data_IF_813953220630
#
_entry.id   IF_813953220630
#
_cell.length_a   1.000
_cell.length_b   1.000
_cell.length_c   1.000
_cell.angle_alpha   90.00
_cell.angle_beta   90.00
_cell.angle_gamma   90.00
#
_symmetry.space_group_name_H-M   'P 1'
#
loop_
_entity.id
_entity.type
_entity.pdbx_description
1 polymer ?
#
# COMPACT_ATOMS: atom_id res chain seq x y z
N UNK A 1 29.56 2.79 -5.27
CA UNK A 1 29.08 0.88 -5.29
C UNK A 1 27.95 0.26 -6.48
N UNK A 2 28.17 -0.60 -7.32
CA UNK A 2 27.31 -0.42 -8.59
C UNK A 2 26.43 -1.84 -7.98
N UNK A 3 25.12 -1.80 -8.07
CA UNK A 3 24.15 -2.59 -7.58
C UNK A 3 24.96 -4.15 -7.87
N UNK A 4 25.49 -4.75 -9.08
CA UNK A 4 25.76 -5.74 -9.39
C UNK A 4 27.30 -6.57 -8.24
N UNK A 5 27.89 -5.47 -7.84
CA UNK A 5 29.08 -5.32 -6.68
C UNK A 5 28.48 -6.38 -5.74
N UNK A 6 27.09 -5.02 -4.97
CA UNK A 6 26.52 -5.30 -3.90
C UNK A 6 25.70 -7.11 -4.47
N UNK A 7 25.80 -7.63 -5.20
CA UNK A 7 24.79 -9.19 -5.24
C UNK A 7 25.70 -9.79 -5.28
N UNK A 8 27.37 -9.58 -6.21
CA UNK A 8 27.90 -10.23 -5.81
C UNK A 8 28.62 -10.88 -4.34
N UNK A 9 28.92 -9.45 -3.62
CA UNK A 9 29.53 -9.88 -2.49
C UNK A 9 28.73 -10.28 -1.43
N UNK A 10 27.41 -10.35 -1.98
CA UNK A 10 26.03 -11.06 -0.59
C UNK A 10 25.81 -12.76 -1.48
N UNK A 11 25.85 -12.80 -2.90
CA UNK A 11 26.40 -14.41 -3.01
C UNK A 11 27.36 -14.95 -2.77
N UNK A 12 28.73 -14.42 -2.50
CA UNK A 12 29.77 -15.27 -1.98
C UNK A 12 29.71 -15.20 -0.73
N UNK A 13 29.41 -13.96 0.49
CA UNK A 13 29.49 -14.12 1.58
C UNK A 13 28.19 -15.58 2.11
N UNK A 14 26.92 -15.83 1.45
CA UNK A 14 26.21 -16.53 1.70
C UNK A 14 26.76 -17.86 1.39
N UNK A 15 27.35 -18.00 -0.03
CA UNK A 15 27.70 -19.55 0.10
C UNK A 15 28.89 -19.74 0.53
N UNK A 16 29.96 -19.10 1.58
CA UNK A 16 30.37 -19.38 2.51
C UNK A 16 29.96 -19.56 3.99
N UNK A 17 28.70 -18.66 4.24
CA UNK A 17 27.79 -18.91 5.29
C UNK A 17 27.36 -20.16 5.43
N UNK A 18 26.41 -20.74 4.88
CA UNK A 18 25.94 -21.78 4.50
C UNK A 18 26.65 -22.83 4.21
N UNK A 19 27.87 -23.13 4.00
CA UNK A 19 28.51 -24.26 3.92
C UNK A 19 29.00 -24.66 5.68
N UNK A 20 29.05 -23.51 6.17
CA UNK A 20 29.14 -23.85 7.92
C UNK A 20 28.08 -23.85 8.75
N UNK A 21 26.95 -23.32 8.01
CA UNK A 21 25.45 -22.75 9.18
C UNK A 21 24.60 -24.54 8.41
N UNK A 22 24.68 -24.77 7.73
CA UNK A 22 24.10 -25.61 7.38
C UNK A 22 22.82 -25.89 7.29
N UNK A 23 22.11 -24.79 7.39
CA UNK A 23 20.30 -24.52 7.54
C UNK A 23 19.78 -24.26 6.60
N UNK A 24 20.53 -24.15 5.36
CA UNK A 24 19.67 -23.81 3.63
C UNK A 24 18.93 -24.65 3.46
N UNK A 25 17.73 -24.96 2.97
CA UNK A 25 16.98 -25.96 2.43
C UNK A 25 17.05 -25.73 0.62
N UNK A 26 17.42 -26.93 0.12
CA UNK A 26 17.34 -26.67 -1.46
C UNK A 26 15.98 -26.72 -2.45
N UNK A 27 15.10 -25.55 -3.00
CA UNK A 27 14.31 -25.53 -3.62
C UNK A 27 13.75 -26.86 -3.56
N UNK A 28 14.07 -28.34 -4.70
CA UNK A 28 13.54 -29.33 -4.32
C UNK A 28 13.03 -29.78 -3.21
N UNK A 29 13.63 -29.83 -2.14
CA UNK A 29 13.17 -30.28 -0.99
C UNK A 29 11.70 -29.98 -0.08
N UNK A 30 11.22 -28.91 -1.14
CA UNK A 30 9.74 -27.96 -0.50
C UNK A 30 9.07 -28.87 -0.53
N UNK A 31 8.52 -29.22 0.77
CA UNK A 31 6.79 -29.72 0.69
C UNK A 31 6.00 -28.77 1.22
N UNK A 32 4.83 -28.44 0.19
CA UNK A 32 3.55 -27.77 0.08
C UNK A 32 2.91 -28.00 1.77
N UNK A 33 2.37 -29.04 1.68
CA UNK A 33 2.00 -29.55 2.95
C UNK A 33 2.86 -29.13 4.46
N UNK A 34 3.91 -28.98 4.14
CA UNK A 34 4.18 -28.64 5.48
C UNK A 34 4.39 -27.38 6.16
N UNK A 35 4.38 -27.97 7.56
CA UNK A 35 3.94 -26.70 8.71
C UNK A 35 4.67 -26.31 9.17
N UNK A 36 4.37 -24.85 9.06
CA UNK A 36 5.59 -23.77 9.90
C UNK A 36 5.03 -23.19 11.29
N UNK A 37 5.81 -23.34 12.18
CA UNK A 37 5.63 -22.60 13.83
C UNK A 37 5.83 -21.42 13.64
N UNK A 38 7.20 -20.90 13.12
CA UNK A 38 7.96 -19.71 13.07
C UNK A 38 8.31 -18.97 11.68
N UNK A 39 7.29 -17.85 11.28
CA UNK A 39 7.09 -17.32 9.44
C UNK A 39 7.60 -15.85 10.23
N UNK A 40 8.33 -15.39 9.36
CA UNK A 40 9.08 -13.86 8.78
C UNK A 40 8.40 -13.34 7.68
N UNK A 41 7.71 -12.64 7.90
CA UNK A 41 7.35 -11.40 6.63
C UNK A 41 8.04 -10.25 6.56
N UNK A 42 8.89 -10.16 5.63
CA UNK A 42 9.31 -8.83 4.40
C UNK A 42 7.89 -7.86 3.98
N UNK A 43 8.05 -6.92 4.47
CA UNK A 43 6.86 -5.46 3.66
C UNK A 43 8.00 -4.80 4.58
N UNK A 44 8.87 -3.64 3.47
CA UNK A 44 9.65 -2.69 4.60
C UNK A 44 9.74 -1.62 3.13
N UNK A 45 8.36 -1.51 2.37
CA UNK A 45 8.11 -0.41 1.37
C UNK A 45 7.18 0.71 2.05
N UNK A 46 6.58 2.10 1.09
CA UNK A 46 5.71 2.25 1.68
C UNK A 46 4.03 2.02 2.10
N UNK A 47 3.28 2.79 2.66
CA UNK A 47 2.16 1.90 3.34
C UNK A 47 1.11 1.50 2.17
N UNK A 48 1.13 2.00 1.05
CA UNK A 48 0.45 1.38 -0.78
C UNK A 48 0.67 0.21 -0.72
N UNK A 49 2.26 -0.08 -0.30
CA UNK A 49 2.69 -1.36 -0.68
C UNK A 49 2.29 -2.17 0.38
N UNK A 50 2.68 -1.84 1.49
CA UNK A 50 2.04 -2.42 3.18
C UNK A 50 0.60 -3.52 2.69
N UNK A 51 -0.84 -2.12 2.03
CA UNK A 51 -1.97 -2.50 2.08
C UNK A 51 -2.09 -3.97 1.34
N UNK A 52 -1.51 -3.53 -0.51
CA UNK A 52 -1.13 -4.70 -1.04
C UNK A 52 -0.78 -5.80 -0.45
N UNK A 53 -0.08 -6.07 0.16
CA UNK A 53 0.34 -7.38 1.00
C UNK A 53 -0.70 -8.37 2.47
N UNK A 54 -1.23 -7.26 2.77
CA UNK A 54 -2.60 -7.53 3.79
C UNK A 54 -3.52 -8.59 3.20
N UNK A 55 -4.01 -9.43 1.73
CA UNK A 55 -4.71 -10.63 1.40
C UNK A 55 -3.32 -11.73 1.45
N UNK A 56 -2.27 -11.08 1.35
CA UNK A 56 -1.52 -12.45 1.47
C UNK A 56 -1.22 -12.63 2.65
N UNK A 57 -0.46 -11.75 3.81
CA UNK A 57 -0.54 -11.94 5.09
C UNK A 57 -1.71 -12.83 5.51
N UNK A 58 -2.83 -12.31 5.32
CA UNK A 58 -4.30 -12.97 5.69
C UNK A 58 -4.59 -14.23 5.56
N UNK A 59 -3.77 -14.96 4.17
CA UNK A 59 -3.50 -16.52 3.91
C UNK A 59 -2.53 -17.40 4.69
N UNK A 60 -1.62 -16.16 4.80
CA UNK A 60 -0.50 -17.11 5.64
C UNK A 60 -0.89 -16.99 7.19
N UNK A 61 -1.70 -16.33 7.49
CA UNK A 61 -2.10 -16.78 9.14
C UNK A 61 -3.48 -17.74 8.84
N UNK A 62 -3.96 -17.70 7.87
CA UNK A 62 -5.03 -18.85 7.75
C UNK A 62 -4.60 -20.19 7.70
N UNK A 63 -3.68 -20.24 6.79
CA UNK A 63 -3.08 -21.27 6.19
C UNK A 63 -1.92 -21.84 7.67
N UNK A 64 -1.57 -20.88 8.38
CA UNK A 64 -0.97 -21.45 9.73
C UNK A 64 -1.15 -20.88 10.77
N UNK A 65 -2.77 -20.97 11.08
CA UNK A 65 -3.24 -20.52 12.44
C UNK A 65 -2.56 -20.44 13.75
N UNK A 66 -1.49 -21.73 14.00
CA UNK A 66 -0.51 -21.70 15.18
C UNK A 66 0.73 -21.00 15.12
N UNK A 67 1.14 -20.64 14.03
CA UNK A 67 2.39 -20.13 13.40
C UNK A 67 2.74 -18.71 14.24
N UNK A 68 3.64 -18.28 15.04
CA UNK A 68 4.26 -16.77 15.30
C UNK A 68 4.92 -16.16 14.13
N UNK A 69 4.37 -15.38 13.99
CA UNK A 69 4.14 -13.97 12.80
C UNK A 69 5.47 -13.39 12.66
N UNK A 70 6.37 -12.85 12.29
CA UNK A 70 7.23 -12.11 13.01
C UNK A 70 7.04 -10.98 11.57
N UNK A 71 6.90 -9.70 11.67
CA UNK A 71 6.88 -8.70 10.40
C UNK A 71 8.21 -8.17 10.20
N UNK A 72 8.70 -7.80 9.88
CA UNK A 72 9.91 -7.13 9.20
C UNK A 72 9.39 -5.63 8.53
N UNK A 73 8.99 -4.59 8.85
CA UNK A 73 8.37 -3.23 8.14
C UNK A 73 9.38 -2.44 8.28
N UNK A 74 9.16 -1.07 7.18
CA UNK A 74 9.74 0.35 7.47
C UNK A 74 9.24 0.47 8.77
N UNK A 75 9.65 1.41 9.09
CA UNK A 75 9.67 2.45 10.43
C UNK A 75 7.95 3.67 9.77
N UNK A 76 8.13 3.59 8.51
CA UNK A 76 6.73 4.58 7.97
C UNK A 76 5.24 3.77 7.74
N UNK A 77 5.67 2.63 8.31
CA UNK A 77 4.28 1.35 8.54
C UNK A 77 4.26 1.47 10.16
N UNK A 78 4.55 2.21 11.17
CA UNK A 78 4.51 1.48 12.38
C UNK A 78 3.06 1.80 12.58
N UNK A 79 2.35 2.94 12.78
CA UNK A 79 0.79 3.15 13.01
C UNK A 79 0.16 1.79 12.59
N UNK A 80 0.57 1.82 11.53
CA UNK A 80 -0.31 0.81 10.82
C UNK A 80 -0.46 -0.82 11.26
N UNK A 81 0.95 -1.01 12.08
CA UNK A 81 1.24 -2.65 12.24
C UNK A 81 1.64 -2.63 13.62
N UNK A 82 1.32 -1.83 14.49
CA UNK A 82 1.88 -1.52 16.14
C UNK A 82 0.53 -2.19 16.68
N UNK A 83 0.66 -3.55 17.44
CA UNK A 83 -0.50 -3.65 17.78
C UNK A 83 -1.07 -4.72 17.30
N UNK A 84 -0.88 -5.05 16.32
CA UNK A 84 -2.03 -5.49 14.77
C UNK A 84 -1.66 -7.21 15.62
N UNK A 85 -2.81 -7.61 16.05
CA UNK A 85 -3.04 -9.31 16.26
C UNK A 85 -2.46 -10.63 15.12
N UNK A 86 -2.15 -9.39 14.53
CA UNK A 86 -1.69 -10.75 13.10
C UNK A 86 -0.21 -11.46 12.99
N UNK A 87 0.36 -10.16 14.38
CA UNK A 87 1.93 -10.30 14.36
C UNK A 87 2.30 -10.28 15.64
N UNK A 88 3.08 -11.82 16.17
CA UNK A 88 3.76 -11.83 17.69
C UNK A 88 4.66 -11.08 17.75
N UNK A 89 5.26 -10.61 16.61
CA UNK A 89 6.87 -9.45 16.27
C UNK A 89 6.91 -8.81 15.65
N UNK A 90 7.09 -6.94 15.83
CA UNK A 90 7.53 -6.45 14.41
C UNK A 90 8.79 -5.67 14.99
N UNK A 91 9.79 -6.14 13.76
CA UNK A 91 10.99 -5.29 13.45
C UNK A 91 10.98 -4.37 12.74
N UNK A 92 11.37 -2.86 12.72
CA UNK A 92 11.04 -1.87 12.22
C UNK A 92 12.62 -2.11 11.63
N UNK A 93 12.78 -2.43 10.00
CA UNK A 93 14.24 -1.46 9.26
C UNK A 93 13.68 -1.20 7.67
N UNK A 94 14.38 -0.14 7.76
CA UNK A 94 14.40 0.41 5.86
C UNK A 94 15.49 0.11 5.62
N UNK A 95 15.69 -0.63 5.25
CA UNK A 95 17.07 -1.15 4.53
C UNK A 95 18.20 -0.92 4.21
N UNK A 96 18.97 -0.02 5.10
CA UNK A 96 19.84 0.42 5.87
C UNK A 96 21.21 -1.06 6.34
N UNK A 97 22.25 -1.20 5.52
CA UNK A 97 23.18 -2.12 5.68
C UNK A 97 23.41 -1.89 6.78
N UNK A 98 23.60 -0.90 7.40
CA UNK A 98 24.02 -0.50 9.00
C UNK A 98 23.31 -1.40 9.93
N UNK A 99 21.78 -1.24 10.03
CA UNK A 99 21.08 -2.03 10.82
C UNK A 99 20.42 -3.22 10.60
N UNK A 100 21.25 -4.02 9.68
CA UNK A 100 20.93 -5.07 9.37
C UNK A 100 21.74 -6.32 9.93
N UNK A 101 22.69 -6.16 10.89
CA UNK A 101 22.81 -7.13 12.01
C UNK A 101 22.16 -6.74 13.23
N UNK A 102 21.99 -5.84 13.81
CA UNK A 102 20.48 -6.22 14.93
C UNK A 102 19.41 -6.31 14.14
N UNK A 103 19.03 -6.41 13.15
CA UNK A 103 17.51 -7.16 12.50
C UNK A 103 18.13 -8.38 12.79
N UNK A 104 19.13 -9.25 12.04
CA UNK A 104 19.11 -10.62 12.18
C UNK A 104 19.03 -10.97 13.47
N UNK A 105 19.95 -9.88 14.90
CA UNK A 105 20.17 -10.65 16.15
C UNK A 105 18.56 -10.94 16.74
N UNK A 106 17.56 -9.79 16.35
CA UNK A 106 15.91 -10.24 17.08
C UNK A 106 15.54 -11.21 15.90
N UNK A 107 15.68 -11.09 14.63
CA UNK A 107 14.89 -12.47 13.49
C UNK A 107 15.67 -14.03 14.52
N UNK A 108 16.95 -14.17 15.22
CA UNK A 108 17.79 -15.07 15.37
C UNK A 108 16.98 -15.76 16.96
N UNK A 109 16.97 -14.92 17.88
CA UNK A 109 15.68 -14.79 18.66
C UNK A 109 14.58 -15.59 18.69
N UNK A 110 13.95 -15.27 17.68
CA UNK A 110 12.42 -15.52 16.99
C UNK A 110 12.38 -16.80 15.74
N UNK A 111 14.14 -17.38 15.95
CA UNK A 111 14.10 -18.61 15.29
C UNK A 111 13.17 -19.05 14.11
N UNK A 112 13.45 -17.88 13.04
CA UNK A 112 12.41 -18.22 11.90
C UNK A 112 12.21 -19.96 10.68
N UNK A 113 11.31 -20.32 10.64
CA UNK A 113 12.21 -21.64 9.68
C UNK A 113 11.87 -21.05 7.91
N UNK A 114 10.43 -20.30 7.81
CA UNK A 114 10.05 -19.82 6.38
C UNK A 114 9.82 -18.10 6.80
N UNK A 115 10.90 -17.26 5.39
CA UNK A 115 10.67 -16.38 5.21
C UNK A 115 9.87 -15.85 4.34
N UNK A 116 8.58 -15.19 3.79
CA UNK A 116 7.69 -14.67 2.81
C UNK A 116 8.07 -13.13 2.63
N UNK A 117 8.91 -12.95 1.30
CA UNK A 117 9.79 -11.45 1.35
C UNK A 117 8.68 -10.87 0.13
N UNK A 118 7.51 -10.40 0.32
CA UNK A 118 6.31 -9.67 -0.33
C UNK A 118 6.75 -8.79 -0.80
N UNK A 119 7.42 -7.39 -0.22
CA UNK A 119 8.12 -6.42 -0.81
C UNK A 119 8.64 -5.83 -0.06
N UNK A 120 10.63 -6.58 -0.74
CA UNK A 120 11.67 -5.87 0.24
C UNK A 120 12.79 -5.55 -0.97
N UNK A 121 13.58 -5.27 -0.76
CA UNK A 121 14.62 -4.76 -1.61
C UNK A 121 15.91 -6.12 -1.49
N UNK A 122 16.22 -6.78 -2.26
CA UNK A 122 17.42 -7.65 -2.94
C UNK A 122 18.99 -6.34 -2.34
N UNK A 123 19.72 -7.28 -2.41
CA UNK A 123 20.31 -8.83 -1.96
C UNK A 123 19.60 -8.66 -0.50
N UNK A 124 19.99 -7.47 0.24
CA UNK A 124 19.68 -7.33 1.92
C UNK A 124 18.25 -8.48 2.57
N UNK A 125 17.30 -8.61 1.87
CA UNK A 125 16.45 -8.95 2.58
C UNK A 125 16.30 -10.81 2.70
N UNK A 126 17.04 -11.10 1.39
CA UNK A 126 17.52 -12.58 1.61
C UNK A 126 18.53 -12.55 2.65
N UNK A 127 19.69 -11.87 2.11
CA UNK A 127 20.67 -12.03 3.38
C UNK A 127 20.26 -11.92 4.50
N UNK A 128 19.12 -11.34 5.17
CA UNK A 128 18.83 -11.02 6.45
C UNK A 128 18.22 -12.71 6.45
N UNK A 129 17.50 -12.93 5.67
CA UNK A 129 16.51 -14.15 5.64
C UNK A 129 17.41 -15.45 5.98
N UNK A 130 18.22 -15.83 4.89
CA UNK A 130 19.34 -16.76 5.47
C UNK A 130 20.06 -17.02 6.73
N UNK A 131 20.75 -15.13 6.72
CA UNK A 131 21.31 -15.17 8.21
C UNK A 131 20.83 -15.41 9.57
N UNK A 132 19.61 -15.33 9.62
CA UNK A 132 18.86 -15.38 10.62
C UNK A 132 18.01 -16.61 10.82
N UNK A 133 18.56 -17.49 10.11
CA UNK A 133 18.13 -19.27 9.84
C UNK A 133 17.05 -19.78 9.14
N UNK A 134 16.39 -18.83 8.71
CA UNK A 134 15.81 -19.30 7.44
C UNK A 134 15.80 -20.45 6.62
N UNK A 135 14.87 -21.28 6.37
CA UNK A 135 15.63 -22.70 5.78
C UNK A 135 14.69 -22.62 4.15
N UNK A 136 13.55 -22.13 4.08
CA UNK A 136 12.92 -22.00 2.99
C UNK A 136 12.52 -20.18 3.19
N UNK A 137 12.76 -20.09 1.93
CA UNK A 137 12.63 -18.40 1.14
C UNK A 137 11.55 -18.15 -0.27
N UNK A 138 10.64 -17.58 -0.15
CA UNK A 138 9.51 -17.41 -1.05
C UNK A 138 9.22 -15.88 -1.36
N UNK A 139 9.64 -15.16 -2.75
CA UNK A 139 10.20 -13.74 -2.49
C UNK A 139 9.26 -13.47 -3.92
N UNK A 140 8.57 -11.96 -4.12
CA UNK A 140 7.80 -11.18 -4.97
C UNK A 140 8.72 -10.54 -5.94
N UNK A 141 9.43 -11.27 -7.07
CA UNK A 141 10.67 -10.59 -7.60
C UNK A 141 9.61 -9.97 -8.60
N UNK A 142 9.64 -7.99 -8.23
CA UNK A 142 8.99 -7.51 -9.83
C UNK A 142 9.92 -7.19 -10.90
N UNK A 143 9.06 -7.59 -11.59
CA UNK A 143 9.81 -7.23 -13.44
C UNK A 143 10.75 -8.24 -14.00
N UNK A 144 11.14 -8.39 -14.88
CA UNK A 144 11.62 -9.32 -16.32
C UNK A 144 12.75 -9.82 -15.83
N UNK A 145 13.37 -8.76 -15.12
CA UNK A 145 15.20 -8.90 -14.88
C UNK A 145 15.98 -9.53 -13.54
N UNK A 146 16.01 -10.49 -13.64
CA UNK A 146 16.70 -11.73 -12.47
C UNK A 146 17.30 -10.39 -11.13
N UNK A 147 17.45 -10.62 -10.05
CA UNK A 147 17.58 -9.75 -8.88
C UNK A 147 19.01 -10.35 -8.68
N UNK A 148 19.46 -11.64 -9.24
CA UNK A 148 20.38 -11.73 -8.91
C UNK A 148 21.11 -12.85 -7.72
N UNK A 149 19.74 -13.36 -7.25
CA UNK A 149 19.84 -13.76 -5.88
C UNK A 149 18.61 -15.18 -5.92
N UNK A 150 18.06 -15.45 -7.43
CA UNK A 150 17.26 -16.07 -6.91
C UNK A 150 17.92 -17.61 -6.63
N UNK A 151 18.98 -18.34 -6.53
CA UNK A 151 19.79 -19.18 -6.85
C UNK A 151 19.22 -19.63 -5.05
N UNK A 152 18.62 -18.72 -4.38
CA UNK A 152 18.62 -18.61 -2.76
C UNK A 152 17.41 -18.63 -2.63
N UNK A 153 16.29 -18.89 -3.23
CA UNK A 153 14.93 -18.75 -3.13
C UNK A 153 14.51 -20.15 -3.65
N UNK A 154 13.26 -20.69 -2.84
CA UNK A 154 12.49 -21.52 -2.54
C UNK A 154 11.26 -21.81 -3.29
N UNK A 155 10.75 -20.66 -3.43
CA UNK A 155 9.97 -20.21 -4.37
C UNK A 155 9.73 -18.58 -4.71
N UNK A 156 9.39 -18.44 -6.37
CA UNK A 156 9.18 -16.69 -6.88
C UNK A 156 8.16 -16.46 -7.56
N UNK A 157 7.58 -16.03 -7.10
CA UNK A 157 6.82 -15.02 -8.25
C UNK A 157 7.48 -13.87 -9.30
N UNK A 158 7.42 -14.23 -10.26
CA UNK A 158 7.92 -13.32 -11.50
C UNK A 158 6.30 -13.44 -12.38
N UNK A 159 5.92 -12.22 -12.22
CA UNK A 159 5.15 -11.93 -13.26
C UNK A 159 5.09 -10.18 -13.14
N UNK A 160 5.43 -9.73 -14.57
CA UNK A 160 5.49 -8.19 -15.14
C UNK A 160 3.62 -7.88 -15.30
N UNK A 161 2.72 -8.91 -15.53
CA UNK A 161 1.43 -8.56 -16.01
C UNK A 161 0.69 -8.97 -14.98
N UNK A 162 -0.50 -8.30 -14.69
CA UNK A 162 -1.29 -8.96 -13.73
C UNK A 162 -1.10 -7.85 -12.13
N UNK A 163 -2.42 -7.39 -11.66
CA UNK A 163 -2.53 -7.17 -10.09
C UNK A 163 -1.43 -7.18 -8.95
N UNK A 164 -1.00 -6.63 -8.34
CA UNK A 164 0.38 -6.78 -7.30
C UNK A 164 -0.65 -7.59 -6.22
N UNK A 165 -1.66 -7.06 -6.26
CA UNK A 165 -2.32 -8.16 -4.81
C UNK A 165 -2.33 -9.76 -5.26
N UNK A 166 -3.07 -10.02 -6.77
CA UNK A 166 -2.67 -11.15 -7.19
C UNK A 166 -1.26 -12.03 -7.47
N UNK A 167 -0.37 -11.24 -7.50
CA UNK A 167 1.22 -11.84 -7.81
C UNK A 167 1.44 -12.35 -6.11
N UNK A 168 0.97 -11.74 -5.33
CA UNK A 168 1.25 -11.85 -4.08
C UNK A 168 0.67 -12.86 -3.35
N UNK A 169 -0.78 -13.23 -3.40
CA UNK A 169 -1.66 -14.39 -3.70
C UNK A 169 -1.01 -15.72 -4.29
N UNK A 170 -0.61 -15.58 -5.62
CA UNK A 170 0.07 -16.67 -6.30
C UNK A 170 1.18 -17.09 -6.14
N UNK A 171 1.96 -16.05 -5.34
CA UNK A 171 3.47 -16.33 -4.56
C UNK A 171 3.00 -17.37 -2.89
N UNK A 172 2.37 -16.90 -2.12
CA UNK A 172 1.69 -17.76 -1.39
C UNK A 172 0.90 -19.02 -1.81
N UNK A 173 0.26 -18.96 -2.41
CA UNK A 173 -0.27 -20.19 -3.28
C UNK A 173 0.71 -21.38 -3.14
N UNK A 174 1.96 -21.23 -3.82
CA UNK A 174 3.03 -22.38 -3.34
C UNK A 174 3.09 -22.85 -2.72
N UNK A 175 2.82 -22.10 -1.19
CA UNK A 175 2.60 -22.53 0.27
C UNK A 175 1.39 -23.17 0.90
N UNK A 176 0.70 -23.88 -0.02
CA UNK A 176 -0.68 -24.28 0.31
C UNK A 176 -1.87 -22.97 0.68
N UNK A 177 -1.40 -21.49 0.40
CA UNK A 177 -2.35 -20.46 0.78
C UNK A 177 -3.56 -20.69 -0.01
N UNK A 178 -5.21 -20.32 0.73
CA UNK A 178 -6.04 -20.18 -0.16
C UNK A 178 -5.98 -18.98 -0.72
N UNK A 179 -6.28 -18.35 -1.98
CA UNK A 179 -5.53 -17.76 -2.98
C UNK A 179 -6.97 -16.74 -3.62
N UNK A 180 -8.15 -17.18 -2.81
CA UNK A 180 -9.55 -16.42 -3.56
C UNK A 180 -9.93 -15.69 -2.60
N UNK A 181 -9.71 -14.74 -1.95
CA UNK A 181 -9.86 -13.45 -1.10
C UNK A 181 -8.51 -12.51 -1.00
N UNK A 182 -8.68 -11.72 -2.28
CA UNK A 182 -7.89 -10.55 -2.91
C UNK A 182 -8.39 -9.39 -1.62
N UNK A 183 -9.42 -9.59 -0.83
CA UNK A 183 -9.53 -7.86 -0.14
C UNK A 183 -8.23 -7.57 0.77
N UNK A 184 -8.49 -6.55 0.68
CA UNK A 184 -7.55 -5.34 1.30
C UNK A 184 -8.09 -5.91 2.87
N UNK A 185 -7.25 -5.20 4.07
CA UNK A 185 -7.43 -5.53 5.46
C UNK A 185 -6.89 -4.40 6.10
N UNK A 186 -7.15 -3.60 7.21
CA UNK A 186 -6.70 -2.94 8.22
C UNK A 186 -6.10 -3.83 9.24
N UNK A 187 -4.62 -3.60 9.45
CA UNK A 187 -4.25 -4.98 10.28
C UNK A 187 -4.99 -4.35 11.55
N UNK A 188 -4.75 -3.16 11.90
CA UNK A 188 -5.14 -2.88 13.60
C UNK A 188 -6.49 -2.22 13.73
N UNK A 189 -6.87 -2.28 15.39
CA UNK A 189 -8.31 -1.21 15.57
C UNK A 189 -8.01 0.07 15.48
N UNK A 190 -8.94 0.68 15.32
CA UNK A 190 -9.10 2.16 14.98
C UNK A 190 -10.49 2.46 15.30
N UNK A 191 -10.85 3.62 16.28
CA UNK A 191 -12.29 3.91 16.69
C UNK A 191 -12.44 4.24 15.63
N UNK A 192 -14.11 4.02 16.02
CA UNK A 192 -15.31 4.38 15.24
C UNK A 192 -15.59 5.69 15.57
N UNK A 193 -16.13 6.53 14.32
CA UNK A 193 -16.73 7.83 14.60
C UNK A 193 -17.84 8.03 14.45
N UNK A 194 -18.54 8.70 14.55
CA UNK A 194 -20.06 8.90 14.24
C UNK A 194 -20.37 9.25 13.32
N UNK A 195 -21.20 9.05 12.08
CA UNK A 195 -21.99 9.65 11.42
C UNK A 195 -22.84 11.14 11.63
N UNK A 196 -22.08 12.06 10.90
CA UNK A 196 -23.01 13.11 11.04
C UNK A 196 -24.38 12.51 10.22
N UNK A 197 -25.17 12.75 11.38
CA UNK A 197 -27.15 12.36 10.89
C UNK A 197 -27.03 13.55 9.24
N UNK A 198 -27.57 12.55 8.43
CA UNK A 198 -28.38 13.79 6.87
C UNK A 198 -27.23 13.99 6.44
N UNK A 199 -25.94 13.67 6.59
CA UNK A 199 -24.99 14.65 5.60
C UNK A 199 -24.10 13.56 5.01
N UNK A 200 -23.86 14.21 3.49
CA UNK A 200 -22.60 13.62 2.70
C UNK A 200 -21.51 14.19 2.91
N UNK A 201 -20.87 13.66 3.11
CA UNK A 201 -19.25 13.78 3.52
C UNK A 201 -18.44 13.23 2.46
N UNK A 202 -17.74 13.90 2.22
CA UNK A 202 -16.81 13.77 0.37
C UNK A 202 -15.86 14.12 0.96
N UNK A 203 -14.86 13.19 0.54
CA UNK A 203 -13.01 13.11 1.03
C UNK A 203 -12.56 13.82 -0.01
N UNK A 204 -11.50 14.71 0.27
CA UNK A 204 -10.65 15.27 -0.88
C UNK A 204 -8.94 15.31 -0.42
N UNK A 205 -8.26 14.12 -0.73
CA UNK A 205 -7.14 13.99 -1.01
C UNK A 205 -6.11 14.72 -1.74
N UNK A 206 -5.47 16.03 -1.82
CA UNK A 206 -5.29 16.97 -2.84
C UNK A 206 -3.55 16.57 -2.88
N UNK A 207 -2.59 16.50 -1.93
CA UNK A 207 -1.60 15.92 -1.62
C UNK A 207 -0.72 14.77 -2.37
N UNK A 208 0.36 14.47 -3.29
CA UNK A 208 1.37 13.30 -3.56
C UNK A 208 2.22 13.54 -3.22
N UNK A 209 3.66 12.62 -3.08
CA UNK A 209 5.07 12.83 -3.26
C UNK A 209 5.38 13.19 -4.31
N UNK A 210 4.96 13.46 -5.49
CA UNK A 210 5.20 14.24 -6.42
C UNK A 210 4.43 14.81 -7.60
N UNK A 211 4.83 16.24 -7.46
CA UNK A 211 3.82 16.84 -8.42
C UNK A 211 2.99 16.56 -9.35
N UNK A 212 3.71 15.78 -10.09
CA UNK A 212 2.97 15.23 -11.23
C UNK A 212 1.79 14.50 -11.29
N UNK A 213 1.51 13.54 -9.93
CA UNK A 213 0.49 12.69 -9.59
C UNK A 213 -0.61 13.80 -8.75
N UNK A 214 -0.71 15.11 -8.67
CA UNK A 214 -1.51 15.71 -7.85
C UNK A 214 -2.50 16.71 -9.11
N UNK A 215 -3.27 16.01 -8.86
CA UNK A 215 -4.35 17.03 -9.54
C UNK A 215 -4.70 18.34 -9.20
N UNK A 216 -4.72 19.56 -9.87
CA UNK A 216 -4.71 20.53 -9.89
C UNK A 216 -5.77 21.34 -8.82
N UNK A 217 -4.99 22.47 -7.69
CA UNK A 217 -6.06 22.36 -6.19
C UNK A 217 -6.98 23.58 -6.86
N UNK A 218 -7.35 24.10 -8.36
CA UNK A 218 -8.19 24.89 -8.63
C UNK A 218 -9.32 24.09 -9.33
N UNK A 219 -8.94 22.65 -9.88
CA UNK A 219 -9.81 21.77 -10.01
C UNK A 219 -10.50 21.07 -9.00
N UNK A 220 -9.80 21.12 -7.70
CA UNK A 220 -10.42 20.78 -6.35
C UNK A 220 -12.03 21.97 -6.26
N UNK A 221 -11.15 22.90 -6.10
CA UNK A 221 -11.67 24.09 -5.32
C UNK A 221 -13.44 24.28 -6.81
N UNK A 222 -12.88 24.35 -8.12
CA UNK A 222 -14.28 24.06 -8.67
C UNK A 222 -15.48 22.86 -8.87
N UNK A 223 -14.69 21.15 -8.45
CA UNK A 223 -15.42 20.55 -7.30
C UNK A 223 -16.03 21.15 -6.44
N UNK A 224 -15.47 21.12 -5.41
CA UNK A 224 -16.30 21.65 -4.19
C UNK A 224 -17.84 22.41 -4.60
N UNK A 225 -17.34 23.38 -4.91
CA UNK A 225 -18.31 24.65 -5.45
C UNK A 225 -19.62 23.62 -6.25
N UNK A 226 -19.10 22.50 -6.97
CA UNK A 226 -20.08 22.43 -7.82
C UNK A 226 -20.81 21.30 -6.73
N UNK A 227 -20.29 20.33 -5.67
CA UNK A 227 -20.90 19.44 -5.34
C UNK A 227 -21.66 20.01 -3.60
N UNK A 228 -21.00 21.26 -3.58
CA UNK A 228 -20.98 21.92 -2.11
C UNK A 228 -23.20 22.67 -3.02
N UNK A 229 -23.24 22.80 -4.42
CA UNK A 229 -23.70 23.69 -4.60
C UNK A 229 -25.12 22.29 -5.06
N UNK A 230 -24.83 21.07 -5.64
CA UNK A 230 -25.72 20.33 -5.72
C UNK A 230 -26.34 19.94 -4.29
N UNK A 231 -25.84 19.80 -3.45
CA UNK A 231 -26.41 19.16 -2.07
C UNK A 231 -26.45 20.39 -0.98
N UNK A 232 -27.52 20.90 -0.09
CA UNK A 232 -27.24 21.29 1.34
C UNK A 232 -26.60 20.66 2.31
N UNK A 233 -26.48 19.36 1.86
CA UNK A 233 -26.34 18.13 3.21
C UNK A 233 -24.46 17.87 2.95
N UNK A 234 -24.18 18.16 1.55
CA UNK A 234 -22.67 17.71 1.38
C UNK A 234 -21.68 18.86 2.12
N UNK A 235 -20.67 17.65 2.60
CA UNK A 235 -19.99 18.45 3.38
C UNK A 235 -18.60 17.90 2.59
N UNK A 236 -17.76 18.72 2.84
CA UNK A 236 -16.18 18.35 2.08
C UNK A 236 -15.23 18.15 3.04
N UNK A 237 -14.60 16.96 3.49
CA UNK A 237 -13.20 16.61 4.50
C UNK A 237 -11.81 16.39 3.64
N UNK A 238 -11.02 17.52 4.03
CA UNK A 238 -9.96 17.76 3.63
C UNK A 238 -9.00 16.89 4.32
N UNK A 239 -8.48 15.57 3.76
CA UNK A 239 -7.03 14.75 4.37
C UNK A 239 -6.14 15.01 3.99
N UNK A 240 -4.94 14.88 4.68
CA UNK A 240 -3.26 14.95 4.38
C UNK A 240 -2.33 15.38 5.58
N UNK A 241 -1.30 15.45 4.89
CA UNK A 241 0.01 15.23 5.80
C UNK A 241 0.23 16.89 6.39
N UNK A 242 0.70 17.39 6.82
CA UNK A 242 1.29 18.28 7.77
C UNK A 242 1.89 19.12 6.31
N UNK A 243 2.42 18.30 5.65
CA UNK A 243 3.29 19.05 4.12
C UNK A 243 1.94 19.15 3.18
N UNK A 244 0.59 19.24 3.38
CA UNK A 244 -0.46 19.72 2.54
C UNK A 244 -0.89 21.14 3.07
N UNK A 245 -0.49 21.48 4.07
CA UNK A 245 -1.12 22.82 4.44
C UNK A 245 -1.00 23.95 3.20
N UNK A 246 -0.22 23.80 2.56
CA UNK A 246 -0.14 24.72 1.35
C UNK A 246 -1.06 24.63 0.56
N UNK A 247 -1.05 23.53 0.38
CA UNK A 247 -2.41 23.13 -0.75
C UNK A 247 -3.79 23.50 -0.04
N UNK A 248 -4.05 23.02 1.41
CA UNK A 248 -5.07 23.39 1.99
C UNK A 248 -5.20 24.92 1.88
N UNK A 249 -5.03 25.91 1.82
CA UNK A 249 -4.86 27.04 2.11
C UNK A 249 -5.54 28.04 0.67
N UNK A 250 -4.81 27.33 -0.32
CA UNK A 250 -5.11 27.42 -1.83
C UNK A 250 -6.23 26.84 -1.99
N UNK A 251 -6.45 26.03 -1.60
CA UNK A 251 -8.14 25.34 -1.57
C UNK A 251 -8.87 26.24 -0.96
N UNK A 252 -8.89 26.55 0.24
CA UNK A 252 -9.89 27.66 0.86
C UNK A 252 -9.82 29.12 0.21
N UNK A 253 -8.84 29.59 0.01
CA UNK A 253 -8.95 30.64 -0.40
C UNK A 253 -10.05 30.98 -1.95
N UNK A 254 -10.09 29.13 -2.91
CA UNK A 254 -10.47 29.57 -3.95
C UNK A 254 -12.22 29.15 -3.74
N UNK A 255 -12.63 29.56 -2.45
CA UNK A 255 -13.93 29.48 -1.97
C UNK A 255 -14.28 30.39 -0.91
N UNK A 256 -16.25 30.42 -1.54
CA UNK A 256 -16.77 31.72 -0.50
C UNK A 256 -16.47 31.45 0.90
N UNK A 257 -16.75 32.37 1.91
CA UNK A 257 -17.28 32.02 3.51
C UNK A 257 -17.86 31.28 4.02
N UNK A 258 -19.45 31.09 3.02
CA UNK A 258 -20.25 30.15 3.05
C UNK A 258 -19.96 28.63 2.90
N UNK A 259 -19.12 28.61 1.72
CA UNK A 259 -18.55 27.02 1.10
C UNK A 259 -17.80 26.80 2.27
N UNK A 260 -16.58 27.99 2.67
CA UNK A 260 -15.24 27.34 3.52
C UNK A 260 -16.60 27.21 4.84
N UNK A 261 -17.38 27.18 5.66
CA UNK A 261 -18.28 26.62 6.92
C UNK A 261 -18.74 25.44 6.63
N UNK A 262 -18.27 25.00 5.13
CA UNK A 262 -18.82 23.91 4.93
C UNK A 262 -17.80 22.33 4.96
N UNK A 263 -16.71 23.02 5.21
CA UNK A 263 -15.25 22.48 4.66
C UNK A 263 -14.55 22.12 6.33
N UNK A 264 -14.52 20.79 6.13
CA UNK A 264 -13.56 20.30 7.65
C UNK A 264 -12.61 20.14 7.57
N UNK A 265 -11.70 20.54 7.80
CA UNK A 265 -9.68 19.92 7.69
C UNK A 265 -9.15 18.70 8.75
N UNK A 266 -9.05 17.90 8.14
CA UNK A 266 -7.94 16.97 9.15
C UNK A 266 -6.61 16.85 8.42
N UNK A 267 -6.23 18.42 7.96
CA UNK A 267 -4.87 18.05 7.16
C UNK A 267 -3.74 18.11 8.42
N UNK A 268 -2.93 17.09 8.79
CA UNK A 268 -1.87 17.44 10.06
C UNK A 268 -2.64 17.12 11.18
N UNK A 269 -3.58 17.14 11.31
CA UNK A 269 -3.94 17.00 12.64
C UNK A 269 -4.89 15.68 12.90
N UNK A 270 -4.52 14.26 12.33
CA UNK A 270 -5.05 13.17 12.57
C UNK A 270 -3.46 12.36 12.49
N UNK A 271 -3.72 11.19 13.98
CA UNK A 271 -2.67 10.15 13.58
C UNK A 271 -3.66 9.33 12.61
N UNK A 272 -2.70 8.17 12.08
CA UNK A 272 -3.32 7.13 11.44
C UNK A 272 -4.63 6.85 11.69
N UNK A 273 -5.22 5.83 13.18
CA UNK A 273 -5.68 6.08 13.63
C UNK A 273 -6.89 6.41 13.30
N UNK A 274 -7.42 7.38 13.58
CA UNK A 274 -8.37 9.05 13.25
C UNK A 274 -7.95 8.80 12.00
N UNK A 275 -7.01 9.20 10.70
CA UNK A 275 -7.62 9.31 9.34
C UNK A 275 -8.17 7.73 9.19
N UNK A 276 -8.02 6.27 9.25
CA UNK A 276 -8.74 5.76 9.25
C UNK A 276 -10.53 5.84 9.88
N UNK A 277 -10.61 6.41 10.65
CA UNK A 277 -12.05 6.73 11.07
C UNK A 277 -12.47 7.02 10.14
N UNK A 278 -11.87 8.69 10.30
CA UNK A 278 -12.41 9.90 9.04
C UNK A 278 -12.53 9.02 8.01
N UNK A 279 -11.57 8.33 6.67
CA UNK A 279 -11.96 7.65 6.14
C UNK A 279 -12.98 6.70 5.83
N UNK A 280 -13.57 5.77 6.56
CA UNK A 280 -14.37 5.25 7.53
C UNK A 280 -15.67 5.84 7.26
N UNK A 281 -15.61 6.54 7.64
CA UNK A 281 -17.03 7.53 7.40
C UNK A 281 -17.16 8.44 6.15
N UNK A 282 -16.48 8.55 5.39
CA UNK A 282 -16.48 9.19 3.96
C UNK A 282 -17.57 8.57 3.05
N UNK A 283 -18.79 9.21 2.54
CA UNK A 283 -19.13 8.33 1.60
C UNK A 283 -18.53 8.26 -0.07
N UNK A 284 -17.19 9.32 0.09
CA UNK A 284 -16.57 8.91 -1.39
C UNK A 284 -15.46 9.87 -1.09
N UNK A 285 -13.66 9.18 -1.21
CA UNK A 285 -13.00 9.99 -1.63
C UNK A 285 -12.48 10.49 -2.55
N UNK A 286 -12.00 11.16 -3.17
CA UNK A 286 -11.81 11.41 -4.61
C UNK A 286 -9.67 11.73 -4.20
N UNK A 287 -9.29 10.98 -4.44
CA UNK A 287 -7.64 10.98 -4.62
C UNK A 287 -6.94 11.00 -5.47
N UNK A 288 -5.57 11.39 -5.46
CA UNK A 288 -4.70 10.59 -6.49
C UNK A 288 -4.30 8.82 -6.15
N UNK A 289 -3.51 8.30 -6.97
CA UNK A 289 -2.44 7.03 -6.30
C UNK A 289 -1.77 7.02 -5.32
N UNK A 290 -2.40 7.35 -3.89
CA UNK A 290 -1.82 7.06 -3.01
C UNK A 290 -2.13 6.52 -1.81
N UNK A 291 -1.22 6.11 -0.88
CA UNK A 291 -1.75 5.58 0.59
C UNK A 291 -2.75 5.87 0.82
N UNK A 292 -3.72 6.96 0.89
CA UNK A 292 -5.23 7.05 1.62
C UNK A 292 -6.11 6.17 0.51
N UNK A 293 -5.69 5.76 -0.91
CA UNK A 293 -6.83 5.27 -1.60
C UNK A 293 -6.78 3.71 -1.33
N UNK A 294 -5.72 3.17 -1.37
CA UNK A 294 -5.19 1.86 -0.29
C UNK A 294 -6.23 1.75 0.96
N UNK A 295 -5.99 2.77 1.77
CA UNK A 295 -6.76 2.73 3.03
C UNK A 295 -8.17 2.93 2.63
N UNK A 296 -8.50 3.54 2.02
CA UNK A 296 -10.21 3.35 1.44
C UNK A 296 -10.81 2.11 0.74
N UNK A 297 -10.09 2.13 0.05
CA UNK A 297 -10.18 0.65 -0.57
C UNK A 297 -9.93 -0.65 0.28
N UNK A 298 -9.22 -0.74 1.40
CA UNK A 298 -9.53 -2.05 2.39
C UNK A 298 -10.62 -1.52 3.86
N UNK A 299 -11.49 -0.37 3.88
CA UNK A 299 -11.96 0.04 4.74
C UNK A 299 -13.54 0.21 3.57
N UNK A 300 -13.66 -0.40 2.49
CA UNK A 300 -14.61 -0.27 1.73
C UNK A 300 -15.43 0.93 1.69
N UNK A 301 -14.42 2.33 1.42
CA UNK A 301 -15.37 3.54 1.31
C UNK A 301 -15.00 3.42 -0.37
N UNK A 302 -16.34 4.06 -0.84
CA UNK A 302 -16.27 4.30 -2.41
C UNK A 302 -15.05 5.60 -3.02
N UNK A 303 -14.47 5.58 -4.06
CA UNK A 303 -13.33 6.50 -4.41
C UNK A 303 -13.63 6.39 -5.79
N UNK A 304 -12.67 8.38 -6.19
CA UNK A 304 -12.65 7.92 -7.31
C UNK A 304 -11.00 8.99 -7.57
N UNK A 305 -10.64 7.54 -7.95
CA UNK A 305 -9.17 7.69 -8.29
C UNK A 305 -8.38 8.41 -9.23
N UNK A 306 -7.23 9.19 -9.47
CA UNK A 306 -6.75 9.91 -10.81
C UNK A 306 -5.34 9.25 -11.06
N UNK A 307 -5.42 8.43 -11.71
CA UNK A 307 -4.00 7.95 -11.88
C UNK A 307 -3.14 8.80 -13.41
N UNK A 308 -1.40 8.53 -13.16
CA UNK A 308 -0.97 8.93 -13.90
C UNK A 308 0.30 7.83 -14.27
N UNK A 309 0.99 8.38 -13.55
CA UNK A 309 2.67 6.92 -13.69
C UNK A 309 2.17 5.97 -13.43
N UNK A 310 1.57 5.36 -12.49
CA UNK A 310 1.06 4.12 -12.31
C UNK A 310 0.11 3.63 -12.90
N UNK A 311 -0.23 2.24 -13.34
CA UNK A 311 -1.12 1.52 -14.38
C UNK A 311 -2.04 0.72 -13.57
N UNK A 312 -3.05 1.95 -13.77
CA UNK A 312 -4.27 0.81 -12.28
C UNK A 312 -4.61 -0.63 -12.75
N UNK A 313 -4.18 -1.11 -13.74
CA UNK A 313 -4.47 -2.67 -13.56
C UNK A 313 -3.85 -3.34 -13.01
N UNK A 314 -2.34 -2.43 -12.56
CA UNK A 314 -1.47 -2.94 -11.65
C UNK A 314 -1.29 -2.59 -9.95
N UNK A 315 -2.05 -1.64 -9.82
CA UNK A 315 -2.09 -1.11 -8.23
C UNK A 315 -2.92 0.08 -7.97
N UNK A 316 -4.39 -0.03 -9.49
CA UNK A 316 -5.58 0.09 -8.80
C UNK A 316 -6.52 -0.59 -7.60
N UNK A 317 -7.51 -0.03 -6.94
CA UNK A 317 -8.38 -1.14 -6.55
C UNK A 317 -8.79 -2.11 -7.48
N UNK A 318 -8.44 -3.39 -6.41
CA UNK A 318 -8.87 -4.43 -6.93
C UNK A 318 -10.13 -5.56 -6.16
N UNK A 319 -10.71 -5.19 -5.40
CA UNK A 319 -11.32 -6.01 -4.79
C UNK A 319 -13.20 -4.40 -4.77
N UNK A 320 -14.20 -4.96 -4.67
CA UNK A 320 -15.17 -4.03 -4.91
C UNK A 320 -15.43 -3.25 -5.91
N UNK A 321 -15.28 -3.56 -7.38
CA UNK A 321 -15.01 -2.71 -8.53
C UNK A 321 -15.96 -1.36 -8.91
N UNK A 322 -16.71 -2.01 -8.22
CA UNK A 322 -18.31 -1.16 -8.79
C UNK A 322 -18.45 0.21 -7.77
N UNK A 323 -17.36 0.08 -6.99
CA UNK A 323 -17.27 1.02 -5.28
C UNK A 323 -16.55 2.60 -6.29
N UNK A 324 -15.23 1.78 -6.86
CA UNK A 324 -14.23 2.46 -7.02
C UNK A 324 -14.37 2.94 -8.96
N UNK A 325 -14.27 4.12 -9.00
CA UNK A 325 -14.00 4.59 -10.30
C UNK A 325 -12.91 5.09 -10.64
N UNK A 326 -12.17 4.85 -11.49
CA UNK A 326 -10.51 5.12 -11.60
C UNK A 326 -10.43 6.15 -13.42
N UNK A 327 -9.94 6.82 -13.02
CA UNK A 327 -9.41 7.81 -14.36
C UNK A 327 -8.04 7.58 -14.34
N UNK A 328 -7.34 7.63 -15.46
CA UNK A 328 -6.21 7.28 -15.81
C UNK A 328 -5.89 8.33 -16.90
N UNK A 329 -4.64 8.96 -17.00
CA UNK A 329 -3.91 9.87 -17.97
C UNK A 329 -2.56 9.67 -18.25
N UNK A 330 -2.17 8.36 -19.28
CA UNK A 330 -0.92 8.25 -19.83
C UNK A 330 -0.08 8.95 -20.26
N UNK A 331 1.10 9.08 -19.30
CA UNK A 331 2.10 10.08 -19.30
C UNK A 331 2.85 9.91 -20.90
N UNK A 332 2.54 9.12 -21.32
CA UNK A 332 3.72 8.76 -22.87
C UNK A 332 3.01 8.97 -23.97
N UNK A 333 1.71 10.13 -24.12
CA UNK A 333 1.15 10.33 -25.07
C UNK A 333 1.92 11.85 -25.60
N UNK A 334 2.27 10.95 -27.00
CA UNK A 334 3.34 12.29 -28.09
C UNK A 334 2.15 13.60 -27.81
N UNK A 335 0.85 13.45 -27.92
CA UNK A 335 0.10 14.71 -27.81
C UNK A 335 0.50 15.72 -26.85
N UNK A 336 0.84 15.24 -25.74
CA UNK A 336 1.01 16.24 -24.81
C UNK A 336 1.92 17.32 -24.97
N UNK A 337 1.05 18.68 -24.41
CA UNK A 337 2.10 20.32 -23.97
C UNK A 337 3.25 19.64 -23.10
N UNK A 338 3.97 20.72 -23.00
CA UNK A 338 5.12 21.01 -22.13
C UNK A 338 4.35 21.06 -20.78
N UNK A 339 3.37 22.09 -20.45
CA UNK A 339 2.74 22.51 -19.68
C UNK A 339 2.16 21.14 -18.86
N UNK A 340 1.31 20.37 -20.15
CA UNK A 340 0.49 19.17 -19.60
C UNK A 340 1.14 17.98 -19.17
N UNK A 341 2.39 17.97 -19.85
CA UNK A 341 3.50 16.88 -19.19
C UNK A 341 4.18 17.11 -17.96
N UNK A 342 3.98 18.61 -17.20
CA UNK A 342 4.82 18.82 -16.20
C UNK A 342 3.01 18.52 -15.13
N UNK A 343 2.12 18.41 -15.53
CA UNK A 343 1.13 18.12 -14.78
C UNK A 343 -0.67 17.80 -15.38
N UNK A 344 0.25 16.27 -15.73
CA UNK A 344 -1.04 15.44 -16.42
C UNK A 344 -2.51 15.35 -16.59
N UNK A 345 -2.63 15.52 -14.97
CA UNK A 345 -3.94 15.24 -14.53
C UNK A 345 -4.87 16.81 -14.41
N UNK A 346 -4.08 17.20 -14.98
CA UNK A 346 -5.03 19.11 -15.34
C UNK A 346 -5.81 18.66 -16.94
N UNK A 347 -5.44 17.70 -17.54
CA UNK A 347 -6.51 16.94 -18.18
C UNK A 347 -7.62 16.42 -18.15
N UNK A 348 -7.81 16.19 -16.44
CA UNK A 348 -9.18 15.25 -16.16
C UNK A 348 -9.75 17.06 -15.65
N UNK A 349 -10.98 17.13 -16.32
CA UNK A 349 -11.98 18.38 -15.95
C UNK A 349 -12.66 18.07 -14.77
N UNK A 350 -12.74 19.11 -13.83
CA UNK A 350 -13.95 19.01 -12.28
C UNK A 350 -14.88 18.16 -12.85
N UNK A 351 -15.76 19.24 -13.94
CA UNK A 351 -16.82 17.80 -14.42
C UNK A 351 -17.14 16.38 -14.39
N UNK A 352 -15.89 16.05 -14.72
CA UNK A 352 -15.63 14.25 -15.26
C UNK A 352 -15.68 14.20 -14.38
N UNK A 353 -15.04 14.78 -12.87
CA UNK A 353 -15.01 13.81 -11.33
C UNK A 353 -16.18 14.02 -10.79
N UNK A 354 -16.94 15.60 -10.68
CA UNK A 354 -18.20 15.12 -10.28
C UNK A 354 -19.06 13.96 -10.59
N UNK A 355 -19.44 13.70 -11.99
CA UNK A 355 -19.60 13.13 -12.48
C UNK A 355 -19.70 11.26 -11.81
N UNK A 356 -18.32 11.22 -11.76
CA UNK A 356 -17.92 9.59 -11.50
C UNK A 356 -18.16 10.19 -9.71
N UNK A 357 -17.88 11.30 -8.85
CA UNK A 357 -18.62 11.32 -7.55
C UNK A 357 -19.74 10.66 -6.87
N UNK A 358 -20.75 11.51 -8.12
CA UNK A 358 -22.15 11.21 -7.66
C UNK A 358 -22.48 10.18 -8.61
N UNK A 359 -21.91 9.69 -9.40
CA UNK A 359 -22.30 8.03 -9.52
C UNK A 359 -21.54 6.97 -8.71
N UNK A 360 -20.73 7.66 -7.92
CA UNK A 360 -19.99 6.46 -6.68
C UNK A 360 -21.03 6.85 -5.39
N UNK A 361 -21.61 7.81 -5.25
CA UNK A 361 -22.97 7.98 -4.00
C UNK A 361 -23.72 7.09 -3.40
N UNK A 362 -23.78 6.50 -2.51
CA UNK A 362 -24.82 5.49 -2.57
C UNK A 362 -26.31 6.33 -2.85
N UNK A 363 -27.45 5.30 -2.89
CA UNK A 363 -28.22 5.68 -3.61
C UNK A 363 -29.11 6.32 -2.18
N UNK A 364 -29.49 7.48 -2.45
CA UNK A 364 -30.48 8.09 -1.64
C UNK A 364 -31.75 7.17 -1.25
N UNK A 365 -31.58 6.91 -0.40
CA UNK A 365 -33.50 5.84 0.28
C UNK A 365 -34.34 6.85 0.87
N UNK A 366 -34.53 7.25 -0.16
CA UNK A 366 -36.29 8.73 0.05
C UNK A 366 -36.66 7.45 0.77
#
# INVERSE_FOLDING_TARGET
MSKQWKIAAANAGLRLYTRIAGNFQPAASFDPQQSFERIVIFSTSALGDLMFNTPAIRALCERYPGAQITLVSSHKNRQLVEGSPCFHDVIYWDHKAKDMLGVIQRLRKNRPQLAVILHSKAPYDVLVAIAAGCQYLFKDVYGNKPSGMERWLTGVSRSSDGHLIQRKLDMVGQLGCRTDNPDMFIPIAFPALEKPAGKILIGFQMGASETLRRWPVDRFVELAQRLLAHSPDCQIALIGSKAERSLEREFMAGLSEEQQQRVVSHIGATTLPQLLATIANLQVLVTGDTGPLHLAVALKTATVSLFVTANPRHTGPYQDSERHQVMHVPVNSAALSAAQRRQPLSLIAAEQVLEKTLAALPPVHA
#
